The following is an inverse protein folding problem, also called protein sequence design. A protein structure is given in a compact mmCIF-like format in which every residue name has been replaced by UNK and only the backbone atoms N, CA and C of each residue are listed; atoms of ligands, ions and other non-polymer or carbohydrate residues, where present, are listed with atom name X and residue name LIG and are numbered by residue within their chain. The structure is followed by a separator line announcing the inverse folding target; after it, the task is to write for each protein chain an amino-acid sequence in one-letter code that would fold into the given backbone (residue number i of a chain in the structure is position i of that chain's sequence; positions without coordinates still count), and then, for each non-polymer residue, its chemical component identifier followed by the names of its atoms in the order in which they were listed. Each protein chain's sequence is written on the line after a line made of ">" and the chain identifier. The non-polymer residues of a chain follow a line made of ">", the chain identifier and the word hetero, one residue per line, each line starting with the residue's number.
data_IF_359863113471
#
_entry.id   IF_359863113471
#
_cell.length_a   1.000
_cell.length_b   1.000
_cell.length_c   1.000
_cell.angle_alpha   90.00
_cell.angle_beta   90.00
_cell.angle_gamma   90.00
#
_symmetry.space_group_name_H-M   'P 1'
#
loop_
_entity.id
_entity.type
_entity.pdbx_description
1 polymer ?
#
# COMPACT_ATOMS: atom_id res chain seq x y z
N UNK A 1 -12.01 4.63 -7.30
CA UNK A 1 -10.70 4.26 -6.53
C UNK A 1 -10.91 5.20 -5.03
N UNK A 2 -10.00 4.61 -4.68
CA UNK A 2 -9.49 5.23 -3.76
C UNK A 2 -8.17 5.30 -3.66
N UNK A 3 -6.73 6.50 -3.46
CA UNK A 3 -5.73 6.46 -3.82
C UNK A 3 -5.09 7.42 -2.58
N UNK A 4 -4.50 6.55 -1.46
CA UNK A 4 -3.55 7.57 -0.76
C UNK A 4 -1.79 7.30 -0.22
N UNK A 5 -1.75 8.41 -0.41
CA UNK A 5 -0.04 8.36 -0.23
C UNK A 5 0.49 8.60 0.89
N UNK A 6 1.45 8.10 1.43
CA UNK A 6 2.12 8.10 2.92
C UNK A 6 3.22 8.79 2.65
N UNK A 7 4.01 9.56 3.74
CA UNK A 7 5.37 9.64 4.30
C UNK A 7 6.42 8.58 4.44
N UNK A 8 7.25 8.80 4.66
CA UNK A 8 8.51 7.62 5.21
C UNK A 8 8.54 6.95 6.69
N UNK A 9 7.83 7.61 7.51
CA UNK A 9 7.51 7.74 9.12
C UNK A 9 5.74 6.72 8.56
N UNK A 10 5.20 7.04 7.26
CA UNK A 10 3.89 6.18 7.14
C UNK A 10 2.40 7.20 7.89
N UNK A 11 2.98 8.59 7.73
CA UNK A 11 1.93 9.49 7.86
C UNK A 11 1.53 10.09 6.48
N UNK A 12 -0.39 9.85 6.87
CA UNK A 12 -0.86 10.34 5.50
C UNK A 12 -0.77 11.69 5.19
N UNK A 13 -0.11 12.02 3.54
CA UNK A 13 0.66 13.41 3.20
C UNK A 13 -1.07 13.46 2.07
N UNK A 14 -1.41 12.45 1.07
CA UNK A 14 -2.55 13.10 0.47
C UNK A 14 -3.23 11.86 0.14
N UNK A 15 -4.94 11.97 0.37
CA UNK A 15 -6.05 11.13 0.17
C UNK A 15 -6.94 11.32 -0.83
N UNK A 16 -7.03 10.66 -2.21
CA UNK A 16 -8.40 11.16 -3.24
C UNK A 16 -9.23 9.82 -3.55
N UNK A 17 -10.27 10.41 -3.11
CA UNK A 17 -11.46 9.33 -3.55
C UNK A 17 -12.29 9.59 -4.80
N UNK A 18 -12.12 9.10 -6.05
CA UNK A 18 -13.20 9.45 -7.61
C UNK A 18 -14.66 8.55 -7.00
N UNK A 19 -15.63 9.89 -7.62
CA UNK A 19 -17.12 9.53 -7.29
C UNK A 19 -17.20 7.87 -7.33
N UNK A 20 -18.28 7.42 -6.58
CA UNK A 20 -18.89 6.52 -6.49
C UNK A 20 -17.98 5.40 -6.25
N UNK A 21 -16.93 5.12 -5.36
CA UNK A 21 -15.92 4.30 -5.08
C UNK A 21 -16.18 3.54 -3.66
N UNK A 22 -15.96 2.72 -3.34
CA UNK A 22 -16.38 1.83 -2.32
C UNK A 22 -15.64 2.35 -1.04
N UNK A 23 -16.53 2.16 -0.30
CA UNK A 23 -16.51 3.31 1.18
C UNK A 23 -15.25 2.46 1.78
N UNK A 24 -15.36 0.97 1.88
CA UNK A 24 -14.02 0.23 2.39
C UNK A 24 -13.01 0.74 1.95
N UNK A 25 -12.63 1.05 0.34
CA UNK A 25 -11.85 1.38 -0.04
C UNK A 25 -10.34 2.39 0.47
N UNK A 26 -11.53 3.55 1.25
CA UNK A 26 -10.77 4.39 2.09
C UNK A 26 -9.78 3.99 3.13
N UNK A 27 -10.13 3.38 4.03
CA UNK A 27 -9.27 2.69 5.08
C UNK A 27 -8.56 1.55 4.62
N UNK A 28 -8.92 0.52 3.46
CA UNK A 28 -7.24 -0.53 2.70
C UNK A 28 -6.62 0.20 1.59
N UNK A 29 -7.07 1.72 1.33
CA UNK A 29 -5.69 2.08 0.38
C UNK A 29 -4.37 2.77 1.34
N UNK A 30 -5.08 3.21 2.57
CA UNK A 30 -4.39 3.92 3.71
C UNK A 30 -3.74 2.67 4.28
N UNK A 31 -3.99 1.69 4.52
CA UNK A 31 -2.90 0.82 4.95
C UNK A 31 -2.25 0.36 4.08
N UNK A 32 -2.85 0.02 3.02
CA UNK A 32 -1.73 -0.78 2.11
C UNK A 32 -0.35 0.62 1.98
N UNK A 33 -0.85 1.57 1.67
CA UNK A 33 0.48 2.84 1.55
C UNK A 33 1.22 2.35 2.94
N UNK A 34 0.79 2.56 4.37
CA UNK A 34 1.57 2.12 5.37
C UNK A 34 1.89 1.06 5.25
N UNK A 35 1.53 -0.01 4.85
CA UNK A 35 1.80 -1.64 4.90
C UNK A 35 3.64 -1.39 3.94
N UNK A 36 3.10 -0.69 3.18
CA UNK A 36 4.44 -0.23 2.02
C UNK A 36 5.61 -0.31 2.66
N UNK A 37 5.69 0.82 3.20
CA UNK A 37 6.68 1.52 3.95
C UNK A 37 6.75 0.66 4.68
N UNK A 38 5.98 0.20 5.75
CA UNK A 38 6.61 -0.45 7.40
C UNK A 38 7.58 -1.78 6.86
N UNK A 39 6.98 -2.39 5.83
CA UNK A 39 7.51 -3.85 5.44
C UNK A 39 8.78 -2.68 4.63
N UNK A 40 9.44 -1.77 3.65
CA UNK A 40 10.03 -1.62 2.68
C UNK A 40 9.36 -3.12 1.66
N UNK A 41 8.63 -2.76 1.03
CA UNK A 41 8.17 -3.38 -0.20
C UNK A 41 6.97 -3.54 -0.34
N UNK A 42 6.28 -3.59 -1.73
CA UNK A 42 5.14 -3.73 -2.13
C UNK A 42 4.26 -4.80 -1.65
N UNK A 43 3.08 -4.45 -1.47
CA UNK A 43 1.94 -5.64 -0.70
C UNK A 43 1.97 -6.45 -1.09
N UNK A 44 2.52 -6.83 -2.59
CA UNK A 44 2.10 -7.86 -3.64
C UNK A 44 2.99 -9.21 -2.88
N UNK A 45 4.42 -8.66 -2.48
CA UNK A 45 5.38 -9.61 -2.40
C UNK A 45 5.11 -10.22 -1.23
N UNK A 46 4.51 -9.37 -0.50
CA UNK A 46 4.32 -9.66 1.12
C UNK A 46 3.60 -10.48 1.12
N UNK A 47 1.93 -10.90 0.30
CA UNK A 47 1.37 -11.78 0.13
C UNK A 47 1.30 -13.53 -0.22
N UNK A 48 3.04 -13.80 -0.46
CA UNK A 48 3.16 -14.92 -0.44
C UNK A 48 3.80 -15.06 1.38
N UNK A 49 4.60 -13.84 1.71
CA UNK A 49 4.92 -14.33 3.03
C UNK A 49 3.83 -14.57 3.89
N UNK A 50 2.31 -14.45 3.88
CA UNK A 50 1.50 -14.42 4.71
C UNK A 50 0.35 -15.20 4.87
N UNK A 51 0.90 -16.34 3.92
CA UNK A 51 0.11 -17.46 3.66
C UNK A 51 0.01 -18.42 5.46
N UNK A 52 -0.88 -19.06 5.63
CA UNK A 52 -0.68 -20.26 6.78
C UNK A 52 0.53 -21.07 6.15
N UNK A 53 1.02 -21.28 7.76
CA UNK A 53 2.91 -22.33 6.84
C UNK A 53 3.67 -20.83 6.77
N UNK A 54 3.37 -19.96 6.25
CA UNK A 54 4.86 -19.35 6.24
C UNK A 54 5.07 -18.28 7.23
N UNK A 55 6.62 -17.58 7.17
CA UNK A 55 6.92 -17.18 8.24
C UNK A 55 6.25 -15.74 8.92
N UNK A 56 5.54 -15.25 7.88
CA UNK A 56 4.96 -13.87 8.45
C UNK A 56 3.15 -14.30 8.51
N UNK A 57 2.72 -15.65 8.35
CA UNK A 57 1.70 -15.73 9.27
C UNK A 57 0.75 -14.92 9.86
N UNK A 58 -0.30 -14.20 9.74
CA UNK A 58 -0.95 -13.67 11.01
C UNK A 58 -0.54 -12.20 11.27
N UNK A 59 0.65 -11.84 10.32
CA UNK A 59 1.54 -10.58 10.96
C UNK A 59 0.52 -9.46 10.56
N UNK A 60 -0.30 -9.17 9.75
CA UNK A 60 -1.77 -8.35 9.50
C UNK A 60 -2.61 -8.11 10.85
N UNK A 61 -2.67 -8.60 11.87
CA UNK A 61 -3.01 -8.46 13.14
C UNK A 61 -2.31 -7.79 14.21
N UNK A 62 -0.72 -7.39 13.91
CA UNK A 62 -0.22 -6.36 14.72
C UNK A 62 -0.73 -5.20 14.49
N UNK A 63 -0.49 -4.44 15.02
CA UNK A 63 -0.59 -2.67 15.01
C UNK A 63 -1.91 -2.44 15.46
N UNK A 64 -2.72 -3.25 15.58
CA UNK A 64 -4.03 -3.15 16.04
C UNK A 64 -4.99 -3.21 14.47
N UNK A 65 -4.35 -4.25 13.40
CA UNK A 65 -5.09 -4.86 12.72
C UNK A 65 -4.99 -3.28 11.52
N UNK A 66 -3.62 -2.73 11.68
CA UNK A 66 -3.43 -1.43 10.37
C UNK A 66 -2.66 -2.07 9.03
N UNK A 67 -2.19 -3.19 9.33
CA UNK A 67 -2.03 -3.46 7.88
C UNK A 67 -2.79 -4.03 6.97
N UNK A 68 -2.47 -4.03 5.59
CA UNK A 68 -3.28 -4.75 4.43
C UNK A 68 -2.38 -5.48 4.04
N UNK A 69 -2.24 -6.85 3.64
CA UNK A 69 -1.33 -7.74 3.19
C UNK A 69 -1.21 -8.25 1.82
N UNK A 70 -2.41 -7.77 0.74
CA UNK A 70 -2.43 -7.97 -0.23
C UNK A 70 -2.14 -7.08 -1.30
N UNK A 71 -1.80 -6.68 -2.89
CA UNK A 71 -1.68 -6.34 -3.70
C UNK A 71 -2.31 -4.80 -3.67
N UNK A 72 -1.55 -3.92 -4.10
CA UNK A 72 -2.21 -2.72 -4.28
C UNK A 72 -1.24 -1.66 -3.29
N UNK A 73 -0.65 -1.38 -2.70
CA UNK A 73 0.54 -0.79 -1.70
C UNK A 73 1.65 -0.70 -2.79
N UNK A 74 2.46 0.41 -3.20
CA UNK A 74 3.74 -0.19 -3.69
C UNK A 74 4.69 0.79 -2.68
N UNK A 75 5.91 0.80 -2.80
CA UNK A 75 7.10 1.77 -2.13
C UNK A 75 7.56 2.50 -2.70
N UNK A 76 7.84 3.65 -2.36
CA UNK A 76 8.63 4.79 -2.96
C UNK A 76 10.12 4.87 -2.07
N UNK A 77 10.83 5.09 -3.14
CA UNK A 77 12.58 5.04 -3.14
C UNK A 77 13.01 5.99 -3.72
N UNK A 78 13.91 6.98 -3.17
CA UNK A 78 14.76 7.90 -3.84
C UNK A 78 15.66 7.32 -4.73
N UNK A 79 16.26 8.18 -5.64
CA UNK A 79 17.29 7.63 -6.16
C UNK A 79 18.58 7.49 -5.96
N UNK A 80 18.71 7.41 -4.46
CA UNK A 80 19.81 6.99 -3.55
C UNK A 80 19.16 5.64 -2.33
N UNK A 81 18.19 5.38 -2.94
CA UNK A 81 17.49 4.27 -2.63
C UNK A 81 16.58 4.33 -1.29
N UNK A 82 16.82 5.44 -0.89
CA UNK A 82 16.17 6.24 0.25
C UNK A 82 14.59 5.78 0.11
N UNK A 83 13.87 5.21 1.83
CA UNK A 83 12.64 4.98 1.25
C UNK A 83 11.74 6.53 1.48
N UNK A 84 10.95 6.94 0.66
CA UNK A 84 10.42 8.58 0.80
C UNK A 84 8.81 8.13 1.08
N UNK A 85 8.42 7.12 1.36
CA UNK A 85 6.99 7.10 1.42
C UNK A 85 6.78 5.77 0.53
N UNK A 86 4.80 5.46 0.31
CA UNK A 86 4.21 4.50 0.05
C UNK A 86 2.77 5.22 -0.69
N UNK A 87 2.11 4.52 -1.86
CA UNK A 87 1.17 5.22 -2.62
C UNK A 87 0.55 3.43 -2.05
N UNK A 88 -1.02 3.64 -1.91
CA UNK A 88 -1.92 2.23 -1.58
C UNK A 88 -3.48 2.94 -2.50
N UNK A 89 -3.48 1.88 -3.38
CA UNK A 89 -4.60 2.11 -4.31
C UNK A 89 -5.76 1.08 -3.71
N UNK A 90 -6.97 1.24 -3.80
CA UNK A 90 -8.07 0.28 -3.45
C UNK A 90 -9.57 0.66 -4.57
N UNK A 91 -10.24 -0.46 -4.37
CA UNK A 91 -11.61 -0.27 -4.95
C UNK A 91 -11.81 -1.00 -6.38
N UNK A 92 -10.55 -1.12 -6.71
CA UNK A 92 -11.02 -2.48 -8.34
C UNK A 92 -10.15 -3.47 -7.99
N UNK A 93 -10.18 -4.49 -8.69
CA UNK A 93 -9.40 -6.05 -8.57
C UNK A 93 -7.64 -5.61 -8.10
N UNK A 94 -7.53 -6.57 -7.51
CA UNK A 94 -6.22 -6.73 -6.43
C UNK A 94 -5.07 -6.36 -7.84
N UNK A 95 -5.27 -6.76 -8.72
CA UNK A 95 -4.26 -6.69 -9.98
C UNK A 95 -4.58 -5.19 -10.32
N UNK A 96 -5.66 -4.48 -10.86
CA UNK A 96 -6.15 -2.92 -11.16
C UNK A 96 -5.53 -2.01 -10.30
N UNK A 97 -6.21 -2.28 -8.40
CA UNK A 97 -5.58 -1.91 -7.51
C UNK A 97 -3.84 -1.56 -7.87
N UNK A 98 -3.01 -2.86 -7.83
CA UNK A 98 -1.49 -2.20 -7.91
C UNK A 98 -0.69 -1.43 -9.21
N UNK A 99 -2.07 -2.12 -10.03
CA UNK A 99 -1.45 -1.21 -11.44
C UNK A 99 -1.50 0.24 -11.36
N UNK A 100 -2.45 0.51 -10.58
CA UNK A 100 -2.45 2.22 -10.50
C UNK A 100 -1.48 2.41 -9.45
N UNK A 101 -1.47 2.06 -8.28
CA UNK A 101 -0.69 2.04 -7.39
C UNK A 101 0.89 2.33 -7.86
N UNK A 102 1.19 1.28 -9.20
CA UNK A 102 2.42 1.58 -9.53
C UNK A 102 2.65 2.90 -10.85
N UNK A 103 1.19 2.76 -11.58
CA UNK A 103 1.48 4.20 -11.94
C UNK A 103 1.74 5.44 -11.78
N UNK A 104 1.06 5.34 -10.49
CA UNK A 104 1.43 6.89 -9.61
C UNK A 104 2.91 6.89 -9.46
N UNK A 105 3.43 5.14 -8.83
CA UNK A 105 5.28 5.26 -8.23
C UNK A 105 5.27 6.10 -9.54
N UNK A 106 5.69 5.12 -11.02
CA UNK A 106 6.39 5.90 -12.37
C UNK A 106 6.50 7.18 -12.68
N UNK A 107 5.01 7.71 -12.19
CA UNK A 107 5.26 8.93 -12.80
C UNK A 107 5.70 9.96 -11.47
N UNK A 108 6.18 9.45 -10.44
CA UNK A 108 6.83 10.44 -9.20
C UNK A 108 7.98 10.18 -9.70
N UNK A 109 8.71 11.62 -10.31
CA UNK A 109 9.96 11.87 -10.52
C UNK A 109 11.04 12.34 -9.04
N UNK A 110 11.07 11.80 -7.86
CA UNK A 110 11.78 11.73 -7.14
C UNK A 110 13.45 12.07 -7.27
#
# INVERSE_FOLDING_TARGET
>A
MNIAVVDDGGNLVTFVAMDGTRLIGVDISQKKALTAVWFQTDTRELAALVQPGQPLYGIESTSGGRLVVFGGGVLLTGADGAVVGGVGVSAGTVDQDHQVADAGRRAWSG
#
